data_IF_604170805118
#
_entry.id   IF_604170805118
#
_cell.length_a   1.000
_cell.length_b   1.000
_cell.length_c   1.000
_cell.angle_alpha   90.00
_cell.angle_beta   90.00
_cell.angle_gamma   90.00
#
_symmetry.space_group_name_H-M   'P 1'
#
loop_
_entity.id
_entity.type
_entity.pdbx_description
1 polymer ?
#
# COMPACT_ATOMS: atom_id res chain seq x y z
N UNK A 1 -13.61 13.96 -28.50
CA UNK A 1 -12.09 13.62 -27.47
C UNK A 1 -12.08 12.33 -28.07
N UNK A 2 -10.72 12.19 -28.98
CA UNK A 2 -10.47 10.74 -29.07
C UNK A 2 -9.53 10.32 -28.59
N UNK A 3 -9.79 8.70 -28.05
CA UNK A 3 -8.72 8.15 -27.55
C UNK A 3 -7.56 7.51 -28.74
N UNK A 4 -6.11 7.77 -29.13
CA UNK A 4 -5.08 6.76 -29.64
C UNK A 4 -4.34 5.68 -28.81
N UNK A 5 -4.31 4.34 -29.71
CA UNK A 5 -3.69 3.67 -28.99
C UNK A 5 -2.13 4.04 -29.67
N UNK A 6 -1.71 4.45 -30.43
CA UNK A 6 -0.14 4.60 -30.84
C UNK A 6 0.42 6.38 -30.04
N UNK A 7 0.74 6.20 -29.35
CA UNK A 7 1.79 7.57 -28.60
C UNK A 7 1.58 8.83 -29.41
N UNK A 8 2.24 8.39 -30.76
CA UNK A 8 2.64 9.58 -32.01
C UNK A 8 1.21 10.22 -32.50
N UNK A 9 0.45 9.70 -32.59
CA UNK A 9 -0.83 9.62 -32.90
C UNK A 9 -1.71 11.06 -32.18
N UNK A 10 -1.13 10.98 -30.81
CA UNK A 10 -2.05 11.63 -29.78
C UNK A 10 -0.83 13.42 -29.60
N UNK A 11 -2.32 14.21 -29.31
CA UNK A 11 -1.82 15.45 -29.32
C UNK A 11 -1.47 15.64 -27.97
N UNK A 12 -2.31 14.97 -27.30
CA UNK A 12 -1.92 15.46 -25.46
C UNK A 12 -1.61 13.85 -25.07
N UNK A 13 -0.47 13.97 -24.05
CA UNK A 13 -0.50 12.91 -22.97
C UNK A 13 -0.65 12.91 -21.66
N UNK A 14 -1.56 12.17 -20.83
CA UNK A 14 -1.58 12.23 -19.70
C UNK A 14 -1.26 10.62 -18.94
N UNK A 15 -0.04 11.29 -18.33
CA UNK A 15 0.38 10.16 -16.97
C UNK A 15 -0.64 9.88 -15.96
N UNK A 16 -1.17 8.90 -14.84
CA UNK A 16 -1.96 9.00 -14.00
C UNK A 16 -0.87 7.53 -13.31
N UNK A 17 -1.03 8.51 -12.18
CA UNK A 17 0.14 7.62 -11.34
C UNK A 17 -1.19 7.45 -9.96
N UNK A 18 -0.96 6.62 -9.08
CA UNK A 18 -1.74 6.42 -8.17
C UNK A 18 -1.16 5.81 -7.03
N UNK A 19 -1.54 6.24 -5.39
CA UNK A 19 -0.98 5.94 -4.18
C UNK A 19 -2.28 5.60 -3.17
N UNK A 20 -1.71 4.60 -2.70
CA UNK A 20 -3.20 4.53 -1.22
C UNK A 20 -2.88 5.63 0.07
N UNK A 21 -4.10 6.06 -0.27
CA UNK A 21 -3.54 7.15 1.56
C UNK A 21 -3.76 6.54 2.78
N UNK A 22 -3.07 7.10 3.66
CA UNK A 22 -3.45 6.60 4.50
C UNK A 22 -4.80 6.27 5.42
N UNK A 23 -5.27 7.08 4.84
CA UNK A 23 -7.22 6.72 4.96
C UNK A 23 -7.58 5.78 4.44
N UNK A 24 -6.83 4.66 3.90
CA UNK A 24 -7.28 3.58 3.33
C UNK A 24 -8.05 4.10 1.81
N UNK A 25 -8.73 5.69 1.40
CA UNK A 25 -8.26 6.34 0.02
C UNK A 25 -7.30 6.23 -1.34
N UNK A 26 -7.60 6.63 -2.04
CA UNK A 26 -6.42 6.52 -3.07
C UNK A 26 -6.32 8.13 -3.47
N UNK A 27 -4.99 8.70 -3.54
CA UNK A 27 -4.61 9.52 -4.10
C UNK A 27 -4.16 9.53 -6.03
N UNK A 28 -4.59 10.13 -6.54
CA UNK A 28 -4.20 10.18 -7.93
C UNK A 28 -3.45 11.51 -8.87
N UNK A 29 -2.05 11.27 -9.43
CA UNK A 29 -1.41 12.22 -9.90
C UNK A 29 -1.47 12.18 -11.19
N UNK A 30 -2.31 13.39 -11.37
CA UNK A 30 -2.44 13.48 -13.10
C UNK A 30 -1.13 14.29 -14.08
N UNK A 31 -0.46 13.90 -14.75
CA UNK A 31 0.68 14.68 -15.08
C UNK A 31 0.04 14.33 -16.90
N UNK A 32 -0.22 16.19 -16.98
CA UNK A 32 -0.67 16.50 -18.50
C UNK A 32 0.56 16.76 -19.27
N UNK A 33 0.54 16.28 -20.81
CA UNK A 33 1.61 17.23 -21.24
C UNK A 33 1.33 17.01 -22.92
N UNK A 34 1.69 17.68 -23.60
CA UNK A 34 1.58 18.47 -24.87
C UNK A 34 3.02 17.63 -25.62
N UNK A 35 2.34 16.38 -26.86
CA UNK A 35 3.69 15.59 -27.66
C UNK A 35 4.03 16.01 -28.04
N UNK A 36 3.42 17.52 -29.05
CA UNK A 36 4.30 18.10 -30.06
C UNK A 36 4.81 19.27 -29.77
N UNK A 37 4.98 19.31 -28.12
CA UNK A 37 5.61 20.61 -28.01
C UNK A 37 5.10 21.91 -28.70
N UNK A 38 3.77 22.25 -29.00
CA UNK A 38 3.58 23.48 -29.85
C UNK A 38 3.05 24.64 -28.95
N UNK A 39 2.62 23.88 -28.20
CA UNK A 39 1.95 24.77 -26.99
C UNK A 39 2.94 25.05 -26.03
N UNK A 40 3.74 24.06 -25.73
CA UNK A 40 5.23 23.82 -24.83
C UNK A 40 4.35 23.74 -22.78
N UNK A 41 3.43 23.04 -23.03
CA UNK A 41 2.40 23.11 -21.56
C UNK A 41 2.54 21.80 -21.00
N UNK A 42 2.99 21.75 -19.86
CA UNK A 42 2.54 20.71 -19.18
C UNK A 42 1.89 21.31 -17.35
N UNK A 43 1.26 20.40 -17.38
CA UNK A 43 0.66 20.75 -15.91
C UNK A 43 0.07 19.25 -15.34
N UNK A 44 0.48 19.27 -13.74
CA UNK A 44 -0.20 18.80 -12.58
C UNK A 44 -1.40 18.77 -11.80
N UNK A 45 -2.10 17.58 -12.09
CA UNK A 45 -3.81 17.74 -10.72
C UNK A 45 -3.21 16.72 -9.88
N UNK A 46 -3.56 17.23 -9.02
CA UNK A 46 -3.89 15.78 -7.82
C UNK A 46 -5.40 15.89 -7.36
N UNK A 47 -5.84 14.54 -7.33
CA UNK A 47 -6.85 14.11 -6.93
C UNK A 47 -7.19 12.35 -5.95
N UNK A 48 -8.04 13.18 -4.55
CA UNK A 48 -8.23 12.56 -3.77
C UNK A 48 -9.36 11.90 -3.73
N UNK A 49 -9.59 10.38 -4.01
CA UNK A 49 -10.84 9.72 -3.64
C UNK A 49 -10.44 9.01 -2.23
N UNK A 50 -11.59 9.46 -1.35
CA UNK A 50 -12.00 9.25 -0.32
C UNK A 50 -12.02 6.95 -0.16
N UNK A 51 -11.92 6.51 0.88
CA UNK A 51 -11.47 5.27 1.30
C UNK A 51 -13.56 4.88 1.09
N UNK A 52 -14.43 5.94 1.66
CA UNK A 52 -15.97 5.62 1.18
C UNK A 52 -16.00 5.59 -0.23
N UNK A 53 -15.48 5.81 -1.21
CA UNK A 53 -15.75 6.24 -2.36
C UNK A 53 -16.11 4.65 -3.02
N UNK A 54 -17.54 4.41 -3.48
CA UNK A 54 -17.25 3.26 -4.97
C UNK A 54 -16.51 3.52 -5.54
N UNK A 55 -16.29 2.26 -6.64
CA UNK A 55 -15.63 2.53 -7.67
C UNK A 55 -15.89 2.92 -9.15
N UNK A 56 -16.92 3.28 -8.83
CA UNK A 56 -17.89 4.44 -10.08
C UNK A 56 -17.68 5.50 -9.78
N UNK A 57 -17.70 5.89 -8.05
CA UNK A 57 -17.61 7.86 -7.57
C UNK A 57 -15.92 8.10 -8.04
N UNK A 58 -15.38 7.04 -7.74
CA UNK A 58 -14.05 7.18 -8.45
C UNK A 58 -13.84 7.50 -9.34
N UNK A 59 -14.39 6.49 -10.65
CA UNK A 59 -13.97 7.11 -11.59
C UNK A 59 -14.73 8.38 -12.21
N UNK A 60 -15.93 8.61 -11.49
CA UNK A 60 -16.38 9.67 -11.99
C UNK A 60 -15.31 11.09 -11.28
N UNK A 61 -15.02 10.61 -10.34
CA UNK A 61 -14.02 11.54 -10.12
C UNK A 61 -12.80 11.87 -10.59
N UNK A 62 -12.36 11.07 -10.92
CA UNK A 62 -11.52 11.03 -11.96
C UNK A 62 -11.38 11.54 -13.53
N UNK A 63 -12.85 11.07 -14.06
CA UNK A 63 -12.80 11.52 -15.26
C UNK A 63 -12.97 13.02 -15.24
N UNK A 64 -13.79 13.59 -13.98
CA UNK A 64 -13.75 15.42 -13.80
C UNK A 64 -12.67 15.77 -13.78
N UNK A 65 -11.81 15.34 -13.49
CA UNK A 65 -10.04 16.22 -13.01
C UNK A 65 -9.33 15.78 -14.34
N UNK A 66 -9.92 14.60 -15.04
CA UNK A 66 -9.15 14.53 -16.69
C UNK A 66 -9.52 15.74 -17.48
N UNK A 67 -11.24 15.82 -17.22
CA UNK A 67 -11.68 16.59 -18.56
C UNK A 67 -11.09 17.99 -17.72
N UNK A 68 -11.08 18.52 -16.57
CA UNK A 68 -10.58 20.07 -16.06
C UNK A 68 -8.95 20.15 -16.70
N UNK A 69 -8.20 19.13 -16.19
CA UNK A 69 -7.10 19.34 -16.79
C UNK A 69 -6.33 19.32 -18.49
N UNK A 70 -7.76 19.14 -19.06
CA UNK A 70 -7.56 18.74 -20.27
C UNK A 70 -8.48 20.53 -21.07
N UNK A 71 -8.53 21.20 -20.29
CA UNK A 71 -8.99 22.24 -21.27
C UNK A 71 -7.94 23.50 -21.25
N UNK A 72 -7.09 23.76 -20.61
CA UNK A 72 -6.23 24.47 -21.36
C UNK A 72 -5.59 23.93 -22.48
N UNK A 73 -5.60 22.81 -23.06
CA UNK A 73 -4.93 22.22 -24.13
C UNK A 73 -6.06 22.27 -25.40
N UNK A 74 -7.32 22.51 -24.56
CA UNK A 74 -8.38 22.41 -26.48
C UNK A 74 -8.27 23.90 -26.60
N UNK A 75 -7.71 25.01 -26.10
CA UNK A 75 -8.13 26.54 -25.81
C UNK A 75 -8.06 26.98 -27.52
N UNK A 76 -6.56 26.38 -27.76
CA UNK A 76 -6.54 26.87 -29.43
C UNK A 76 -6.62 25.85 -30.87
N UNK A 77 -8.01 25.09 -29.83
CA UNK A 77 -9.04 23.96 -30.74
C UNK A 77 -10.22 24.62 -31.30
N UNK A 78 -10.23 24.10 -32.41
CA UNK A 78 -12.03 24.13 -32.53
C UNK A 78 -13.24 23.49 -31.66
N UNK A 79 -12.57 22.75 -30.86
CA UNK A 79 -13.16 22.06 -29.70
C UNK A 79 -14.00 23.18 -28.98
N UNK A 80 -12.95 24.50 -28.85
CA UNK A 80 -12.73 25.61 -27.96
C UNK A 80 -14.13 26.26 -28.14
N UNK A 81 -14.90 26.30 -29.41
CA UNK A 81 -16.22 26.78 -29.88
C UNK A 81 -17.32 25.82 -28.97
N UNK A 82 -17.42 25.22 -28.84
CA UNK A 82 -18.28 23.98 -28.56
C UNK A 82 -18.21 23.75 -27.07
N UNK A 83 -17.10 24.71 -26.37
CA UNK A 83 -17.00 23.70 -25.00
C UNK A 83 -17.84 24.26 -24.33
N UNK A 84 -18.64 23.98 -22.92
CA UNK A 84 -19.19 24.61 -22.20
C UNK A 84 -18.35 23.89 -21.08
N UNK A 85 -18.52 25.34 -20.02
CA UNK A 85 -17.58 25.06 -18.59
C UNK A 85 -18.59 25.80 -17.74
N UNK A 86 -18.98 23.79 -17.26
CA UNK A 86 -20.19 24.73 -15.56
C UNK A 86 -19.46 24.80 -14.40
N UNK A 87 -19.40 25.70 -13.51
CA UNK A 87 -18.95 26.05 -12.41
C UNK A 87 -20.28 25.99 -11.49
N UNK A 88 -20.05 24.81 -10.93
CA UNK A 88 -20.86 24.47 -9.80
C UNK A 88 -20.61 25.58 -8.48
N UNK A 89 -21.15 26.48 -8.56
CA UNK A 89 -20.23 27.53 -7.12
C UNK A 89 -20.95 26.51 -5.71
N UNK A 90 -19.95 26.28 -4.86
CA UNK A 90 -20.20 25.95 -3.53
C UNK A 90 -21.34 26.17 -2.80
N UNK A 91 -21.99 25.68 -2.05
CA UNK A 91 -23.00 26.51 -0.95
C UNK A 91 -21.68 27.17 -0.11
N UNK A 92 -22.36 28.15 0.42
CA UNK A 92 -21.12 29.02 0.97
C UNK A 92 -20.96 28.77 2.05
N UNK A 93 -20.92 27.79 2.59
CA UNK A 93 -21.04 26.71 4.05
C UNK A 93 -20.21 25.57 3.42
N UNK A 94 -19.72 25.74 2.57
CA UNK A 94 -18.62 24.72 2.29
C UNK A 94 -17.19 25.08 1.63
N UNK A 95 -17.18 26.54 1.72
CA UNK A 95 -15.76 27.64 0.74
C UNK A 95 -14.95 28.15 2.41
N UNK A 96 -15.37 27.70 3.66
CA UNK A 96 -14.56 27.83 4.22
C UNK A 96 -13.57 26.67 3.99
N UNK A 97 -12.06 27.00 3.79
CA UNK A 97 -10.94 26.41 4.34
C UNK A 97 -10.89 26.28 5.49
N UNK A 98 -12.08 25.71 6.21
CA UNK A 98 -12.06 24.41 7.41
C UNK A 98 -10.80 23.78 7.07
N UNK A 99 -9.11 24.50 7.87
CA UNK A 99 -8.58 23.16 8.59
C UNK A 99 -9.41 22.54 9.17
N UNK A 100 -9.89 21.54 9.14
CA UNK A 100 -11.05 20.41 9.40
C UNK A 100 -9.65 20.08 10.50
N UNK A 101 -9.51 20.44 11.93
CA UNK A 101 -8.77 20.09 12.31
C UNK A 101 -8.96 18.82 12.80
N UNK A 102 -7.61 18.57 12.46
CA UNK A 102 -7.48 16.83 12.45
C UNK A 102 -7.32 16.40 13.70
N UNK A 103 -8.57 15.84 14.76
CA UNK A 103 -8.35 14.92 16.06
C UNK A 103 -7.90 13.84 16.09
N UNK A 104 -7.13 13.44 14.83
CA UNK A 104 -6.54 12.10 14.61
C UNK A 104 -4.92 12.59 14.45
N UNK A 105 -4.60 13.39 13.69
CA UNK A 105 -2.88 14.03 13.78
C UNK A 105 -2.50 13.34 12.73
N UNK A 106 -3.02 12.59 11.54
CA UNK A 106 -2.55 11.51 10.38
C UNK A 106 -2.44 10.74 10.88
N UNK A 107 -3.62 10.10 11.86
CA UNK A 107 -3.64 8.63 11.97
C UNK A 107 -4.92 8.16 11.62
N UNK A 108 -4.76 7.02 10.46
CA UNK A 108 -5.84 6.54 10.04
C UNK A 108 -5.88 5.06 10.52
N UNK A 109 -6.99 4.48 10.93
CA UNK A 109 -7.12 2.82 11.63
C UNK A 109 -8.47 2.45 11.11
N UNK A 110 -8.01 1.35 10.42
CA UNK A 110 -8.60 -0.02 9.93
C UNK A 110 -8.73 -1.05 10.51
N UNK A 111 -9.96 -1.35 10.32
CA UNK A 111 -10.33 -2.55 11.34
C UNK A 111 -10.95 -4.12 10.50
N UNK A 112 -10.70 -4.90 9.99
CA UNK A 112 -11.53 -5.92 9.62
C UNK A 112 -11.98 -7.30 10.37
N UNK A 113 -13.44 -7.72 10.38
CA UNK A 113 -13.68 -8.88 11.36
C UNK A 113 -14.17 -9.52 10.36
N UNK A 114 -13.72 -10.53 9.52
CA UNK A 114 -14.27 -11.71 9.07
C UNK A 114 -14.57 -13.00 9.44
N UNK A 115 -15.98 -13.51 8.81
CA UNK A 115 -16.12 -14.76 9.80
C UNK A 115 -17.28 -15.86 9.09
N UNK A 116 -16.77 -16.67 8.59
CA UNK A 116 -17.83 -17.73 8.51
C UNK A 116 -17.80 -18.69 8.80
N UNK A 117 -18.76 -19.68 8.73
CA UNK A 117 -19.57 -20.67 9.46
C UNK A 117 -20.78 -21.35 8.51
N UNK A 118 -20.23 -23.25 8.59
CA UNK A 118 -21.29 -23.73 7.99
C UNK A 118 -21.03 -25.02 8.73
N UNK A 119 -22.33 -25.59 8.45
CA UNK A 119 -22.19 -27.14 9.30
C UNK A 119 -23.70 -27.81 8.53
N UNK A 120 -23.06 -29.60 8.57
CA UNK A 120 -24.10 -30.49 8.14
C UNK A 120 -24.33 -31.21 9.29
N UNK A 121 -24.90 -32.05 9.34
CA UNK A 121 -24.97 -33.36 10.39
C UNK A 121 -23.45 -33.95 11.07
N UNK A 122 -23.22 -34.03 10.28
CA UNK A 122 -21.44 -34.47 10.62
C UNK A 122 -20.44 -34.04 10.23
N UNK A 123 -20.61 -32.68 9.27
CA UNK A 123 -19.08 -31.61 9.92
C UNK A 123 -19.74 -30.06 10.11
N UNK A 124 -18.73 -29.85 10.70
CA UNK A 124 -18.56 -28.85 11.18
C UNK A 124 -17.66 -27.69 11.07
N UNK A 125 -17.98 -26.57 10.33
CA UNK A 125 -16.37 -25.50 10.11
C UNK A 125 -16.67 -24.06 10.12
N UNK A 126 -15.98 -23.66 11.06
CA UNK A 126 -16.07 -22.36 11.49
C UNK A 126 -14.57 -21.61 11.45
N UNK A 127 -14.46 -20.35 10.90
CA UNK A 127 -13.17 -19.64 10.63
C UNK A 127 -13.40 -18.10 10.72
N UNK A 128 -13.03 -17.76 11.49
CA UNK A 128 -12.65 -16.03 12.02
C UNK A 128 -11.31 -15.59 11.89
N UNK A 129 -11.17 -14.96 11.14
CA UNK A 129 -10.19 -13.73 10.31
C UNK A 129 -10.67 -12.50 11.10
N UNK A 130 -9.54 -11.64 11.66
CA UNK A 130 -9.54 -10.56 12.22
C UNK A 130 -8.54 -9.75 11.41
N UNK A 131 -8.08 -8.35 11.51
CA UNK A 131 -6.91 -7.75 10.91
C UNK A 131 -7.55 -6.05 11.87
N UNK A 132 -6.78 -5.72 12.48
CA UNK A 132 -6.67 -4.26 12.73
C UNK A 132 -4.71 -3.43 12.17
N UNK A 133 -5.53 -2.31 11.48
CA UNK A 133 -4.36 -1.34 11.37
C UNK A 133 -4.34 -0.14 11.81
N UNK A 134 -2.85 0.42 11.71
CA UNK A 134 -3.39 1.98 12.49
C UNK A 134 -1.97 2.64 11.70
N UNK A 135 -2.13 3.53 10.84
CA UNK A 135 -1.02 4.26 10.38
C UNK A 135 -0.90 5.96 10.30
N UNK A 136 0.11 6.07 10.50
CA UNK A 136 0.47 7.58 10.15
C UNK A 136 1.70 8.10 9.23
N UNK A 137 1.11 9.00 8.35
CA UNK A 137 2.33 9.21 7.08
C UNK A 137 2.24 10.80 7.42
N UNK A 138 3.38 11.20 7.17
CA UNK A 138 4.12 13.03 7.21
C UNK A 138 5.13 12.77 6.85
N UNK A 139 5.86 14.01 6.29
CA UNK A 139 7.02 14.23 5.54
C UNK A 139 7.85 13.51 6.32
N UNK A 140 8.05 13.62 7.53
CA UNK A 140 9.33 13.11 8.76
C UNK A 140 8.98 11.54 9.13
N UNK A 141 8.06 11.42 9.25
CA UNK A 141 7.57 9.87 10.02
C UNK A 141 6.51 9.10 9.16
N UNK A 142 7.04 7.85 9.08
CA UNK A 142 5.97 7.05 8.64
C UNK A 142 5.90 5.59 9.88
N UNK A 143 4.48 5.60 10.55
CA UNK A 143 4.36 4.68 11.31
C UNK A 143 3.41 3.88 10.89
N UNK A 144 3.71 2.55 11.03
CA UNK A 144 2.28 1.37 10.60
C UNK A 144 2.70 0.09 11.77
N UNK A 145 1.05 0.05 12.37
CA UNK A 145 1.43 -1.24 12.50
C UNK A 145 0.13 -2.04 12.60
N UNK A 146 0.01 -3.22 12.23
CA UNK A 146 -1.05 -4.10 11.63
C UNK A 146 -1.07 -5.54 12.89
N UNK A 147 -2.03 -5.60 13.39
CA UNK A 147 -2.41 -7.19 13.95
C UNK A 147 -3.57 -7.63 12.65
N UNK A 148 -3.00 -8.91 12.85
CA UNK A 148 -3.71 -9.99 11.96
C UNK A 148 -3.90 -11.15 12.35
N UNK A 149 -4.62 -12.16 12.73
CA UNK A 149 -5.03 -13.47 12.62
C UNK A 149 -6.26 -14.44 12.61
N UNK A 150 -6.07 -15.40 12.58
CA UNK A 150 -6.89 -16.62 11.51
C UNK A 150 -7.31 -17.74 13.12
N UNK A 151 -8.23 -18.11 13.42
CA UNK A 151 -8.88 -19.10 13.89
C UNK A 151 -9.77 -19.98 12.99
N UNK A 152 -9.19 -20.90 13.05
CA UNK A 152 -10.03 -22.56 12.30
C UNK A 152 -10.69 -23.49 12.91
N UNK A 153 -11.83 -24.08 12.63
CA UNK A 153 -12.12 -25.30 13.87
C UNK A 153 -12.91 -25.86 12.30
N UNK A 154 -12.60 -27.08 12.68
CA UNK A 154 -13.02 -28.14 11.48
C UNK A 154 -13.32 -29.15 12.34
N UNK A 155 -14.92 -29.97 12.64
CA UNK A 155 -14.95 -30.68 13.13
C UNK A 155 -15.67 -31.59 12.18
N UNK A 156 -15.41 -33.12 12.03
CA UNK A 156 -15.51 -34.02 11.11
C UNK A 156 -15.73 -35.24 11.97
N UNK A 157 -17.07 -36.21 12.04
CA UNK A 157 -17.57 -36.65 12.30
C UNK A 157 -17.73 -38.04 11.74
N UNK A 158 -16.59 -38.82 12.23
CA UNK A 158 -16.47 -40.54 11.48
C UNK A 158 -17.31 -41.38 12.33
N UNK A 159 -17.30 -42.20 11.59
CA UNK A 159 -17.84 -43.82 11.99
C UNK A 159 -17.37 -44.35 13.45
N UNK A 160 -16.11 -44.10 13.32
CA UNK A 160 -15.13 -44.54 14.85
C UNK A 160 -14.74 -43.21 15.62
N UNK A 161 -14.48 -41.98 14.90
CA UNK A 161 -14.23 -41.19 16.53
C UNK A 161 -14.33 -39.51 15.52
N UNK A 162 -14.05 -38.41 16.27
CA UNK A 162 -14.11 -37.13 15.42
C UNK A 162 -13.02 -36.96 15.29
N UNK A 163 -12.45 -36.31 13.85
CA UNK A 163 -11.15 -35.70 13.33
C UNK A 163 -11.53 -34.12 13.89
N UNK A 164 -10.43 -33.66 14.85
CA UNK A 164 -10.67 -31.85 14.83
C UNK A 164 -9.56 -31.10 13.99
N UNK A 165 -9.86 -30.62 12.88
CA UNK A 165 -8.41 -29.69 12.44
C UNK A 165 -8.43 -28.28 12.82
N UNK A 166 -7.89 -27.81 13.63
CA UNK A 166 -7.83 -26.55 13.57
C UNK A 166 -6.70 -25.77 13.33
N UNK A 167 -6.27 -24.65 12.90
CA UNK A 167 -5.64 -23.93 12.38
C UNK A 167 -5.97 -22.53 13.02
N UNK A 168 -4.70 -22.44 13.90
CA UNK A 168 -4.52 -20.76 14.50
C UNK A 168 -3.09 -20.42 14.24
N UNK A 169 -3.19 -18.78 13.77
CA UNK A 169 -1.82 -18.10 13.60
C UNK A 169 -2.20 -16.66 13.46
N UNK A 170 -1.10 -15.77 14.33
CA UNK A 170 -1.46 -14.45 14.46
C UNK A 170 -0.14 -13.75 14.53
N UNK A 171 -0.70 -12.60 13.54
CA UNK A 171 1.34 -11.88 13.56
C UNK A 171 0.68 -9.95 13.82
N UNK A 172 1.44 -9.61 14.90
CA UNK A 172 1.68 -8.72 14.82
C UNK A 172 3.16 -8.19 13.80
N UNK A 173 2.93 -7.15 13.23
CA UNK A 173 3.63 -6.37 12.25
C UNK A 173 3.38 -4.93 13.04
N UNK A 174 4.85 -4.09 13.21
CA UNK A 174 4.94 -2.78 13.01
C UNK A 174 6.06 -2.40 12.20
N UNK A 175 6.04 -0.95 11.79
CA UNK A 175 7.23 -0.38 11.73
C UNK A 175 7.18 1.17 11.92
N UNK A 176 8.49 1.64 12.49
CA UNK A 176 8.40 3.29 11.95
C UNK A 176 9.65 3.60 11.59
N UNK A 177 9.50 4.43 10.79
CA UNK A 177 10.77 5.13 9.62
C UNK A 177 10.36 6.69 9.50
N UNK A 178 11.98 7.05 9.57
CA UNK A 178 11.91 8.39 9.65
C UNK A 178 13.37 9.44 8.65
N UNK A 179 12.44 9.57 7.82
CA UNK A 179 13.19 10.82 6.91
C UNK A 179 14.06 11.74 7.59
N UNK A 180 15.95 11.04 6.97
CA UNK A 180 16.84 12.08 8.01
C UNK A 180 17.15 13.40 6.50
N UNK A 181 17.11 13.19 5.27
CA UNK A 181 17.02 14.03 4.47
C UNK A 181 15.98 13.24 3.60
N UNK A 182 15.95 14.30 2.28
CA UNK A 182 15.14 13.95 1.08
C UNK A 182 15.53 12.80 0.28
N UNK A 183 16.36 12.33 0.99
CA UNK A 183 17.01 10.48 0.01
C UNK A 183 17.33 9.68 0.72
N UNK A 184 17.05 9.47 2.52
CA UNK A 184 17.84 8.80 3.72
C UNK A 184 16.84 9.35 4.17
N UNK A 185 16.24 7.35 4.72
CA UNK A 185 15.75 7.07 5.90
C UNK A 185 16.41 5.94 6.79
N UNK A 186 16.25 6.07 7.68
CA UNK A 186 16.36 5.04 8.86
C UNK A 186 14.93 4.67 9.35
N UNK A 187 14.71 2.96 9.45
CA UNK A 187 13.47 2.09 9.53
C UNK A 187 13.51 1.34 10.90
N UNK A 188 12.97 1.04 11.68
CA UNK A 188 12.44 -0.51 12.80
C UNK A 188 11.63 -0.69 12.38
N UNK A 189 11.75 -2.29 12.37
CA UNK A 189 10.74 -2.97 11.76
C UNK A 189 10.18 -4.44 12.76
N UNK A 190 9.06 -4.31 12.80
CA UNK A 190 8.91 -5.28 14.46
C UNK A 190 7.84 -6.37 13.92
N UNK A 191 8.21 -7.75 13.87
CA UNK A 191 7.41 -9.16 13.82
C UNK A 191 7.10 -9.74 15.13
N UNK A 192 6.25 -10.02 15.44
CA UNK A 192 5.98 -11.01 16.58
C UNK A 192 4.90 -11.48 15.89
N UNK A 193 4.63 -13.20 15.87
CA UNK A 193 3.83 -14.19 15.34
C UNK A 193 4.05 -15.75 16.04
N UNK A 194 2.55 -16.10 15.87
CA UNK A 194 3.00 -17.33 16.38
C UNK A 194 1.76 -18.40 15.02
N UNK A 195 2.28 -19.44 15.23
CA UNK A 195 1.39 -20.80 14.28
C UNK A 195 1.59 -21.74 14.49
N UNK A 196 0.66 -22.67 14.94
CA UNK A 196 0.67 -23.72 15.37
C UNK A 196 0.77 -24.89 14.26
N UNK A 197 0.00 -24.66 12.95
CA UNK A 197 1.05 -25.57 12.16
C UNK A 197 2.27 -25.24 11.40
N UNK A 198 2.99 -24.40 12.08
CA UNK A 198 4.32 -24.17 11.57
C UNK A 198 5.31 -24.10 12.83
N UNK A 199 4.47 -25.11 14.02
CA UNK A 199 5.39 -25.66 15.52
C UNK A 199 6.07 -24.02 15.52
N UNK A 200 5.21 -22.63 15.57
CA UNK A 200 6.06 -21.04 16.18
C UNK A 200 5.05 -21.10 17.41
N UNK A 201 5.49 -21.32 18.89
CA UNK A 201 4.66 -20.95 19.91
C UNK A 201 5.19 -19.11 19.99
N UNK A 202 5.84 -18.67 19.24
CA UNK A 202 6.52 -17.42 19.32
C UNK A 202 7.97 -17.24 18.48
N UNK A 203 7.60 -16.20 17.28
CA UNK A 203 8.27 -15.72 16.71
C UNK A 203 8.82 -14.33 17.15
N UNK A 204 9.67 -13.51 17.41
CA UNK A 204 9.99 -12.25 17.82
C UNK A 204 11.35 -11.79 17.24
N UNK A 205 11.19 -10.77 16.56
CA UNK A 205 11.96 -9.98 15.32
C UNK A 205 12.06 -8.53 15.65
N UNK A 206 13.42 -8.25 15.85
CA UNK A 206 13.23 -6.45 15.69
C UNK A 206 14.40 -6.07 14.38
N UNK A 207 14.07 -5.40 13.57
CA UNK A 207 14.97 -5.17 12.62
C UNK A 207 15.13 -3.75 12.08
N UNK A 208 16.10 -3.26 12.84
CA UNK A 208 16.61 -1.83 12.38
C UNK A 208 17.65 -1.94 10.84
N UNK A 209 17.02 -1.08 9.83
CA UNK A 209 16.79 -0.60 8.62
C UNK A 209 17.22 0.49 8.17
N UNK A 210 18.69 0.68 6.92
CA UNK A 210 18.24 1.70 6.18
C UNK A 210 18.03 1.96 4.87
N UNK A 211 17.73 2.94 4.27
CA UNK A 211 17.03 3.03 3.01
C UNK A 211 17.75 4.36 2.33
N UNK A 212 18.44 4.04 1.20
CA UNK A 212 18.81 5.46 0.44
C UNK A 212 17.88 5.18 -0.95
N UNK A 213 17.24 6.32 -0.91
CA UNK A 213 16.71 6.33 -2.73
C UNK A 213 17.89 8.02 -3.06
N UNK A 214 17.98 6.98 -4.63
CA UNK A 214 18.87 8.05 -5.22
C UNK A 214 18.13 9.21 -6.07
N UNK A 215 16.77 9.31 -6.12
CA UNK A 215 15.55 10.31 -6.30
C UNK A 215 15.31 10.87 -5.02
N UNK A 216 14.81 11.75 -4.81
CA UNK A 216 14.57 12.76 -4.00
C UNK A 216 12.98 12.09 -3.45
N UNK A 217 12.56 12.29 -2.80
CA UNK A 217 11.22 11.10 -2.10
C UNK A 217 9.80 11.64 -2.66
N UNK A 218 9.91 13.19 -2.86
CA UNK A 218 8.88 14.01 -3.74
C UNK A 218 8.71 13.28 -4.60
N UNK A 219 10.09 12.64 -5.70
CA UNK A 219 9.65 11.89 -7.11
C UNK A 219 9.27 10.62 -6.83
N UNK A 220 9.20 10.18 -6.04
CA UNK A 220 8.53 9.06 -5.38
C UNK A 220 7.52 8.39 -6.61
N UNK A 221 6.83 8.42 -7.02
CA UNK A 221 5.63 8.04 -7.27
C UNK A 221 5.81 7.76 -8.63
N UNK A 222 6.93 8.75 -9.70
CA UNK A 222 7.62 9.01 -10.73
C UNK A 222 8.25 7.87 -10.62
N UNK A 223 9.53 8.32 -9.90
CA UNK A 223 11.13 7.13 -10.35
C UNK A 223 11.35 6.86 -8.79
N UNK A 224 11.58 5.97 -8.69
CA UNK A 224 12.51 5.59 -7.29
C UNK A 224 13.59 4.66 -7.42
N UNK A 225 14.90 4.93 -7.17
CA UNK A 225 16.14 3.72 -7.04
C UNK A 225 16.07 3.77 -5.69
N UNK A 226 15.95 2.50 -4.87
CA UNK A 226 15.93 2.27 -3.81
C UNK A 226 16.67 1.04 -3.44
N UNK A 227 17.70 1.37 -2.66
CA UNK A 227 18.73 0.42 -1.95
C UNK A 227 18.08 0.24 -0.15
N UNK A 228 18.14 -0.57 0.45
CA UNK A 228 17.41 -0.96 1.54
C UNK A 228 18.52 -1.88 2.21
N UNK A 229 19.14 -2.27 3.40
CA UNK A 229 20.10 -2.48 4.57
C UNK A 229 19.04 -3.02 5.15
N UNK A 230 18.93 -4.47 5.92
CA UNK A 230 18.26 -4.66 7.00
C UNK A 230 18.69 -5.90 8.23
N UNK A 231 19.31 -5.77 9.23
CA UNK A 231 19.96 -6.50 9.84
C UNK A 231 18.10 -6.81 10.95
N UNK A 232 18.10 -8.66 11.27
CA UNK A 232 17.15 -9.12 11.69
C UNK A 232 17.13 -10.07 12.97
N UNK A 233 17.80 -9.72 13.73
CA UNK A 233 17.46 -10.67 15.41
C UNK A 233 16.10 -11.25 15.94
N UNK A 234 16.00 -12.18 15.78
CA UNK A 234 14.79 -13.06 15.88
C UNK A 234 15.20 -14.39 16.86
N UNK A 235 14.25 -13.99 18.11
CA UNK A 235 14.14 -15.31 18.92
C UNK A 235 12.80 -15.85 18.69
N UNK A 236 12.83 -17.67 18.76
CA UNK A 236 11.83 -18.19 18.64
C UNK A 236 12.00 -19.53 18.97
N UNK A 237 10.80 -19.71 19.54
CA UNK A 237 10.32 -20.59 20.69
C UNK A 237 8.90 -21.71 19.58
N UNK A 238 9.23 -22.94 19.71
CA UNK A 238 8.43 -23.84 19.33
C UNK A 238 7.87 -24.68 20.59
N UNK A 239 6.25 -25.49 19.78
CA UNK A 239 5.40 -26.00 20.49
C UNK A 239 5.82 -27.11 20.64
N UNK A 240 6.70 -27.66 20.46
CA UNK A 240 7.18 -29.33 19.97
C UNK A 240 8.87 -28.95 19.91
N UNK A 241 9.40 -29.79 20.12
CA UNK A 241 10.95 -29.63 19.72
C UNK A 241 11.26 -29.77 18.38
N UNK A 242 11.73 -29.13 17.30
CA UNK A 242 11.97 -29.63 15.86
C UNK A 242 13.01 -30.44 15.66
N UNK A 243 12.97 -30.64 14.72
CA UNK A 243 14.09 -31.67 14.18
C UNK A 243 15.39 -31.91 13.94
N UNK A 244 15.97 -30.16 14.64
CA UNK A 244 17.68 -30.18 15.15
C UNK A 244 17.43 -30.42 16.47
N UNK A 245 16.55 -30.86 17.36
CA UNK A 245 16.28 -30.65 18.91
C UNK A 245 16.55 -29.33 19.68
N UNK A 246 15.77 -28.65 18.98
CA UNK A 246 15.60 -27.15 19.50
C UNK A 246 14.19 -27.15 19.76
N UNK A 247 13.85 -26.59 21.01
CA UNK A 247 12.66 -26.03 21.58
C UNK A 247 12.56 -24.36 21.26
N UNK A 248 13.47 -23.78 21.44
CA UNK A 248 13.77 -22.33 21.08
C UNK A 248 15.46 -21.98 20.42
N UNK A 249 15.41 -20.81 19.55
CA UNK A 249 16.43 -20.73 19.43
C UNK A 249 16.49 -18.71 19.15
N UNK A 250 17.73 -18.05 18.67
CA UNK A 250 17.87 -17.33 18.16
C UNK A 250 18.55 -17.00 17.36
N UNK A 251 18.05 -16.50 15.81
CA UNK A 251 18.74 -16.24 14.26
C UNK A 251 18.79 -15.32 14.25
N UNK A 252 19.72 -14.34 13.09
CA UNK A 252 19.93 -13.17 12.70
C UNK A 252 20.32 -13.48 11.65
N UNK A 253 19.47 -12.93 10.19
CA UNK A 253 19.64 -12.71 8.95
C UNK A 253 20.10 -11.07 8.43
N UNK A 254 20.81 -10.77 7.67
CA UNK A 254 20.93 -9.78 7.00
C UNK A 254 19.98 -9.86 5.84
N UNK A 255 20.23 -8.48 5.33
CA UNK A 255 19.23 -8.45 3.88
C UNK A 255 19.43 -7.00 3.44
N UNK A 256 19.99 -7.24 1.66
CA UNK A 256 20.06 -5.82 0.79
C UNK A 256 19.31 -6.31 -0.17
N UNK A 257 17.83 -5.23 -0.01
CA UNK A 257 17.29 -4.93 -0.90
C UNK A 257 17.67 -3.98 -1.71
N UNK A 258 17.43 -3.99 -3.67
CA UNK A 258 17.21 -2.65 -4.81
C UNK A 258 15.95 -3.17 -5.47
N UNK A 259 15.35 -1.70 -5.40
CA UNK A 259 13.98 -1.90 -6.04
C UNK A 259 14.56 -0.32 -6.80
N UNK A 260 14.02 -0.38 -8.62
CA UNK A 260 13.99 0.20 -9.57
C UNK A 260 13.03 0.13 -9.67
N UNK A 261 12.27 1.42 -9.41
CA UNK A 261 10.98 1.89 -10.63
C UNK A 261 11.11 2.94 -11.78
N UNK A 262 10.78 3.22 -12.67
CA UNK A 262 10.90 4.55 -13.73
C UNK A 262 9.56 4.57 -14.21
N UNK A 263 8.87 4.86 -14.34
CA UNK A 263 7.25 5.62 -14.97
C UNK A 263 8.09 6.53 -15.74
N UNK A 264 7.25 5.99 -17.46
CA UNK A 264 7.94 7.12 -18.50
C UNK A 264 6.66 7.08 -19.14
N UNK A 265 6.74 7.87 -20.43
CA UNK A 265 5.68 8.05 -21.49
C UNK A 265 5.64 6.73 -22.04
N UNK A 266 6.69 6.14 -22.70
CA UNK A 266 6.67 4.59 -23.65
C UNK A 266 6.40 3.52 -22.47
N UNK A 267 6.15 3.66 -21.08
CA UNK A 267 6.08 2.72 -20.29
C UNK A 267 6.63 2.84 -18.69
N UNK A 268 6.45 1.50 -18.57
CA UNK A 268 6.95 1.16 -16.80
C UNK A 268 8.19 0.53 -17.06
N UNK A 269 9.64 0.63 -16.27
CA UNK A 269 10.33 -0.33 -15.62
C UNK A 269 10.04 -0.28 -14.43
N UNK A 270 9.94 -1.94 -13.86
CA UNK A 270 10.00 -2.03 -12.14
C UNK A 270 11.07 -3.15 -11.99
N UNK A 271 12.01 -3.13 -11.91
CA UNK A 271 13.18 -4.13 -11.23
C UNK A 271 13.10 -4.04 -9.47
N UNK A 272 13.29 -5.47 -9.35
CA UNK A 272 13.35 -5.99 -8.12
C UNK A 272 14.27 -7.04 -7.61
N UNK A 273 15.62 -6.68 -6.79
CA UNK A 273 16.43 -7.49 -6.61
C UNK A 273 17.01 -7.47 -4.82
N UNK A 274 16.99 -8.96 -4.62
CA UNK A 274 17.63 -8.92 -3.39
C UNK A 274 17.76 -10.19 -2.61
N UNK A 275 18.73 -9.81 -1.75
CA UNK A 275 19.74 -11.22 -1.02
C UNK A 275 19.40 -10.88 0.25
N UNK A 276 19.33 -12.36 0.91
CA UNK A 276 19.33 -12.75 2.49
C UNK A 276 20.64 -13.49 2.53
N UNK A 277 21.07 -13.57 3.92
CA UNK A 277 22.02 -14.37 4.71
C UNK A 277 21.68 -14.33 5.79
N UNK A 278 21.32 -15.60 6.79
CA UNK A 278 21.93 -15.77 7.61
C UNK A 278 23.15 -16.03 8.33
N UNK A 279 23.44 -14.76 10.10
CA UNK A 279 24.51 -15.25 10.39
C UNK A 279 25.52 -16.17 10.98
N UNK A 280 24.13 -17.48 10.89
CA UNK A 280 24.90 -19.12 11.05
C UNK A 280 24.99 -20.12 9.67
N UNK A 281 25.51 -21.17 10.30
CA UNK A 281 25.67 -21.71 8.88
C UNK A 281 24.27 -22.67 9.01
#
# INVERSE_FOLDING_TARGET
MNYVRDQSDANIYILINDLGTAGGGREYTLVFSDINMEMNRSDTLKYVSPSTDSGDERRRGLTRYIKIGLVPFVSNTTAMETLDVFYEEPDEDETEDQTVDDPWNNWVFDIDVRSNMWGESTEFNFGLYNGIEAERITPTWKIRSRVRGEIRRRNVELSDQTLNVNRDWGEYWAMAGYSITDHASVGLFNRMNFSRTGNIALNAELSPAFEYNFFPYTEYEERRFIIQYSLSPAYRKYFNTTIFLKDSEFVMNQELSTRLRYDQRWGRVDIRLGGANYFHD
#
